data_IF_492891064929
#
_entry.id   IF_492891064929
#
_cell.length_a   1.000
_cell.length_b   1.000
_cell.length_c   1.000
_cell.angle_alpha   90.00
_cell.angle_beta   90.00
_cell.angle_gamma   90.00
#
_symmetry.space_group_name_H-M   'P 1'
#
loop_
_entity.id
_entity.type
_entity.pdbx_description
1 polymer ?
#
# COMPACT_ATOMS: atom_id res chain seq x y z
N UNK A 1 -24.15 19.95 28.57
CA UNK A 1 -22.68 19.26 28.85
C UNK A 1 -21.80 18.82 28.30
N UNK A 2 -22.69 17.27 29.08
CA UNK A 2 -22.26 15.97 28.35
C UNK A 2 -22.52 15.72 26.95
N UNK A 3 -23.24 16.45 26.18
CA UNK A 3 -23.23 15.54 24.83
C UNK A 3 -21.95 16.37 23.66
N UNK A 4 -22.00 17.34 24.20
CA UNK A 4 -20.83 18.38 23.23
C UNK A 4 -19.43 17.48 23.64
N UNK A 5 -18.97 16.76 24.88
CA UNK A 5 -17.85 16.05 25.32
C UNK A 5 -17.69 14.60 24.93
N UNK A 6 -19.21 14.07 24.78
CA UNK A 6 -19.25 12.89 23.35
C UNK A 6 -18.80 12.54 22.34
N UNK A 7 -19.93 14.04 21.92
CA UNK A 7 -19.67 14.40 20.35
C UNK A 7 -17.97 14.64 20.05
N UNK A 8 -17.55 15.05 20.35
CA UNK A 8 -15.75 15.65 20.37
C UNK A 8 -14.85 14.24 20.28
N UNK A 9 -15.21 13.43 21.18
CA UNK A 9 -14.41 11.99 21.56
C UNK A 9 -15.02 11.24 20.16
N UNK A 10 -16.49 10.72 19.95
CA UNK A 10 -16.77 10.62 18.78
C UNK A 10 -15.85 10.70 17.27
N UNK A 11 -15.87 12.01 17.29
CA UNK A 11 -15.50 12.91 15.81
C UNK A 11 -13.69 12.30 16.22
N UNK A 12 -13.36 12.75 17.36
CA UNK A 12 -11.86 12.37 17.75
C UNK A 12 -11.35 10.67 17.37
N UNK A 13 -12.22 9.83 17.58
CA UNK A 13 -11.83 8.10 17.24
C UNK A 13 -12.12 8.42 15.66
N UNK A 14 -12.91 8.77 14.84
CA UNK A 14 -13.41 8.85 13.42
C UNK A 14 -11.98 9.60 13.27
N UNK A 15 -11.64 10.93 13.11
CA UNK A 15 -10.38 11.16 12.67
C UNK A 15 -8.95 10.54 12.88
N UNK A 16 -8.97 10.02 13.60
CA UNK A 16 -8.03 9.17 13.93
C UNK A 16 -7.85 7.66 13.24
N UNK A 17 -9.30 7.26 13.05
CA UNK A 17 -9.01 5.76 12.28
C UNK A 17 -8.80 6.79 10.83
N UNK A 18 -9.21 7.64 10.50
CA UNK A 18 -8.64 8.22 9.18
C UNK A 18 -7.26 8.64 8.72
N UNK A 19 -6.65 9.45 9.97
CA UNK A 19 -5.25 9.53 9.76
C UNK A 19 -4.81 8.04 10.03
N UNK A 20 -5.69 7.14 10.60
CA UNK A 20 -4.39 6.01 10.41
C UNK A 20 -4.75 4.58 8.88
N UNK A 21 -5.04 5.53 8.26
CA UNK A 21 -5.35 4.69 7.01
C UNK A 21 -6.64 3.68 6.92
N UNK A 22 -7.54 3.93 7.54
CA UNK A 22 -8.72 2.87 7.70
C UNK A 22 -9.32 2.95 6.14
N UNK A 23 -9.89 2.32 5.67
CA UNK A 23 -10.79 2.00 4.80
C UNK A 23 -12.07 2.92 5.36
N UNK A 24 -12.62 4.00 4.37
CA UNK A 24 -13.56 4.65 4.63
C UNK A 24 -15.33 4.03 5.40
N UNK A 25 -15.26 2.70 4.25
CA UNK A 25 -16.43 2.54 4.76
C UNK A 25 -16.38 1.48 6.40
N UNK A 26 -14.80 0.95 6.95
CA UNK A 26 -14.62 0.38 7.56
C UNK A 26 -14.39 1.76 8.60
N UNK A 27 -14.34 2.70 8.59
CA UNK A 27 -14.39 3.86 9.60
C UNK A 27 -15.32 4.05 9.97
N UNK A 28 -16.70 4.35 9.51
CA UNK A 28 -17.86 4.08 9.84
C UNK A 28 -18.66 3.23 10.32
N UNK A 29 -18.58 2.32 10.22
CA UNK A 29 -19.19 1.11 11.00
C UNK A 29 -18.26 1.25 12.50
N UNK A 30 -16.66 0.98 12.62
CA UNK A 30 -16.17 1.29 13.45
C UNK A 30 -16.81 2.74 14.74
N UNK A 31 -17.18 4.07 13.64
CA UNK A 31 -17.34 5.10 14.64
C UNK A 31 -18.56 4.90 14.92
N UNK A 32 -19.12 4.31 14.29
CA UNK A 32 -21.04 3.80 14.23
C UNK A 32 -20.72 3.43 15.64
N UNK A 33 -20.21 1.99 15.66
CA UNK A 33 -19.96 1.01 17.02
C UNK A 33 -20.18 1.92 18.00
N UNK A 34 -18.66 2.89 17.87
CA UNK A 34 -18.05 3.24 19.23
C UNK A 34 -19.28 4.65 19.90
N UNK A 35 -20.10 4.91 18.85
CA UNK A 35 -20.95 5.99 18.93
C UNK A 35 -21.94 5.13 20.10
N UNK A 36 -22.86 4.18 19.32
CA UNK A 36 -23.48 3.58 19.63
C UNK A 36 -23.30 2.81 21.19
N UNK A 37 -21.92 2.29 21.57
CA UNK A 37 -21.74 1.69 22.71
C UNK A 37 -22.17 3.21 23.55
N UNK A 38 -21.83 4.61 23.28
CA UNK A 38 -21.58 5.37 24.35
C UNK A 38 -23.17 6.02 24.74
N UNK A 39 -24.38 5.56 23.56
CA UNK A 39 -25.82 5.97 24.01
C UNK A 39 -25.62 7.42 23.21
N UNK A 40 -25.29 7.34 21.71
CA UNK A 40 -24.94 8.26 20.96
C UNK A 40 -25.57 7.78 19.62
N UNK A 41 -26.47 8.13 18.48
CA UNK A 41 -27.11 7.61 17.26
C UNK A 41 -25.94 8.63 16.47
N UNK A 42 -25.59 8.19 15.54
CA UNK A 42 -24.47 9.09 14.61
C UNK A 42 -24.46 8.43 13.13
N UNK A 43 -24.96 9.43 12.22
CA UNK A 43 -24.71 9.24 10.81
C UNK A 43 -23.68 9.77 10.62
N UNK A 44 -22.48 8.49 9.43
CA UNK A 44 -21.38 8.97 9.03
C UNK A 44 -21.25 9.07 7.84
N UNK A 45 -20.83 9.45 6.84
CA UNK A 45 -19.94 9.58 5.61
C UNK A 45 -18.61 10.12 5.89
N UNK A 46 -17.78 9.05 5.54
CA UNK A 46 -16.18 9.12 5.41
C UNK A 46 -16.05 8.98 3.78
N UNK A 47 -14.96 10.00 3.46
CA UNK A 47 -14.58 10.02 1.93
C UNK A 47 -12.70 10.12 2.69
N UNK A 48 -11.85 9.94 1.23
CA UNK A 48 -10.66 9.89 1.35
C UNK A 48 -10.02 11.20 1.97
N UNK A 49 -10.91 12.28 1.72
CA UNK A 49 -10.30 13.45 2.12
C UNK A 49 -11.47 14.52 2.43
N UNK A 50 -12.59 14.09 3.13
CA UNK A 50 -13.69 14.17 4.23
C UNK A 50 -14.30 13.60 5.24
N UNK A 51 -14.92 13.57 6.24
CA UNK A 51 -15.60 12.73 7.07
C UNK A 51 -16.69 14.44 7.48
N UNK A 52 -18.30 13.42 7.18
CA UNK A 52 -19.02 14.22 7.78
C UNK A 52 -20.07 13.53 8.60
N UNK A 53 -19.84 14.05 10.14
CA UNK A 53 -20.74 13.41 11.17
C UNK A 53 -22.44 14.28 11.29
N UNK A 54 -23.17 13.36 11.04
CA UNK A 54 -24.58 13.97 12.12
C UNK A 54 -25.02 13.22 13.03
N UNK A 55 -25.61 14.28 14.09
CA UNK A 55 -26.16 13.86 15.27
C UNK A 55 -27.34 14.25 15.20
N UNK A 56 -28.30 13.05 15.21
CA UNK A 56 -29.96 13.51 15.20
C UNK A 56 -29.99 13.75 16.32
N UNK A 57 -29.85 13.37 17.26
CA UNK A 57 -30.46 13.45 18.80
C UNK A 57 -29.84 15.06 19.70
N UNK A 58 -28.91 15.17 18.99
CA UNK A 58 -28.19 16.62 19.37
C UNK A 58 -28.17 17.71 18.73
N UNK A 59 -29.37 17.91 18.84
CA UNK A 59 -29.99 19.14 17.88
C UNK A 59 -29.40 19.25 16.36
N UNK A 60 -29.72 17.78 15.59
CA UNK A 60 -29.28 18.14 14.35
C UNK A 60 -27.97 18.69 14.22
N UNK A 61 -26.72 18.05 15.58
CA UNK A 61 -25.42 18.98 15.12
C UNK A 61 -24.88 18.35 13.92
N UNK A 62 -24.44 18.88 12.56
CA UNK A 62 -23.71 18.51 11.42
C UNK A 62 -21.86 18.85 11.87
N UNK A 63 -21.19 18.37 11.87
CA UNK A 63 -19.88 18.84 11.83
C UNK A 63 -19.30 18.35 10.31
N UNK A 64 -18.30 18.83 9.56
CA UNK A 64 -18.09 18.52 8.64
C UNK A 64 -16.76 18.87 8.39
N UNK A 65 -15.86 17.79 8.01
CA UNK A 65 -14.73 17.77 8.64
C UNK A 65 -14.06 17.73 7.51
N UNK A 66 -13.12 18.46 6.48
CA UNK A 66 -11.88 18.39 5.46
C UNK A 66 -10.43 17.63 5.88
N UNK A 67 -9.84 16.36 5.62
CA UNK A 67 -8.72 16.11 5.75
C UNK A 67 -8.27 15.66 5.07
N UNK A 68 -6.62 15.97 5.26
CA UNK A 68 -5.52 15.25 4.32
C UNK A 68 -5.61 13.79 3.55
N UNK A 69 -5.23 13.43 2.51
CA UNK A 69 -5.36 11.78 2.41
C UNK A 69 -4.53 11.61 2.93
N UNK A 70 -5.18 10.32 4.06
CA UNK A 70 -4.65 9.60 5.30
C UNK A 70 -3.52 8.58 4.30
N UNK A 71 -2.61 8.63 5.66
CA UNK A 71 -1.08 8.18 5.98
C UNK A 71 -1.43 6.52 6.41
N UNK A 72 -1.03 5.58 5.96
CA UNK A 72 -1.16 3.99 6.88
C UNK A 72 -0.48 4.63 8.00
N UNK A 73 -0.73 3.99 9.22
CA UNK A 73 -0.25 4.23 10.49
C UNK A 73 -0.61 2.63 11.15
N UNK A 74 -0.23 1.64 11.04
CA UNK A 74 -1.16 0.27 11.58
C UNK A 74 -1.21 0.42 13.00
N UNK A 75 0.08 0.63 13.89
CA UNK A 75 0.57 0.81 15.13
C UNK A 75 -0.70 2.09 15.63
N UNK A 76 -0.88 3.01 14.91
CA UNK A 76 -2.04 4.03 15.60
C UNK A 76 -3.40 3.11 14.98
N UNK A 77 -3.75 2.71 13.93
CA UNK A 77 -4.92 1.77 13.55
C UNK A 77 -5.12 0.61 15.01
N UNK A 78 -4.30 0.15 15.15
CA UNK A 78 -4.62 -0.83 16.26
C UNK A 78 -4.16 -0.44 17.45
N UNK A 79 -3.81 0.58 18.08
CA UNK A 79 -4.11 1.39 19.14
C UNK A 79 -5.58 1.82 19.44
N UNK A 80 -6.11 2.56 18.37
CA UNK A 80 -7.27 2.98 18.30
C UNK A 80 -8.37 2.37 18.22
N UNK A 81 -8.44 0.77 17.59
CA UNK A 81 -9.28 -0.12 17.88
C UNK A 81 -9.14 -1.17 19.19
N UNK A 82 -7.89 -1.02 19.68
CA UNK A 82 -8.07 -1.11 21.16
C UNK A 82 -8.57 -0.64 21.91
N UNK A 83 -8.80 0.87 22.26
CA UNK A 83 -9.69 1.83 22.58
C UNK A 83 -11.15 1.82 22.24
N UNK A 84 -12.01 1.73 21.46
CA UNK A 84 -12.76 1.04 20.99
C UNK A 84 -13.09 -0.14 21.59
N UNK A 85 -12.69 -0.74 21.56
CA UNK A 85 -13.18 -2.05 22.33
C UNK A 85 -12.62 -1.97 24.12
N UNK A 86 -12.10 -1.02 24.71
CA UNK A 86 -11.80 -1.62 25.90
C UNK A 86 -11.89 -0.05 26.42
N UNK A 87 -13.14 0.40 26.73
CA UNK A 87 -13.35 2.00 27.53
C UNK A 87 -12.40 1.86 28.86
N UNK A 88 -11.31 2.26 28.45
CA UNK A 88 -10.65 2.91 30.10
C UNK A 88 -10.45 4.32 30.02
N UNK A 89 -10.28 5.09 30.89
CA UNK A 89 -10.07 6.31 31.23
C UNK A 89 -8.31 6.45 30.76
N UNK A 90 -8.16 5.62 30.43
CA UNK A 90 -6.21 5.28 30.13
C UNK A 90 -6.24 6.29 28.95
N UNK A 91 -4.54 6.94 28.79
CA UNK A 91 -4.51 7.52 27.40
C UNK A 91 -3.77 6.27 26.45
N UNK A 92 -4.64 6.42 25.47
CA UNK A 92 -4.24 5.58 24.29
C UNK A 92 -2.55 5.50 24.16
N UNK A 93 -2.09 4.03 24.31
CA UNK A 93 -0.28 3.75 24.17
C UNK A 93 -0.16 4.49 22.92
N UNK A 94 0.71 4.87 23.23
CA UNK A 94 1.60 6.07 22.29
C UNK A 94 1.86 5.03 21.00
N UNK A 95 1.58 5.42 19.75
CA UNK A 95 1.87 4.83 18.44
C UNK A 95 3.14 4.35 18.44
N UNK A 96 3.84 3.28 17.98
CA UNK A 96 5.07 3.10 17.57
C UNK A 96 5.84 3.78 16.85
N UNK A 97 6.68 4.78 17.11
CA UNK A 97 7.18 5.59 16.40
C UNK A 97 8.57 4.89 15.84
N UNK A 98 8.97 4.57 14.36
CA UNK A 98 10.50 4.26 14.09
C UNK A 98 11.05 5.28 13.79
N UNK A 99 12.73 5.39 14.31
CA UNK A 99 13.54 6.42 14.65
C UNK A 99 13.71 6.74 13.12
N UNK A 100 14.03 7.80 12.61
CA UNK A 100 14.54 8.07 11.43
C UNK A 100 15.66 7.16 10.45
N UNK A 101 16.65 6.65 11.14
CA UNK A 101 17.84 5.87 10.73
C UNK A 101 16.73 4.46 10.45
N UNK A 102 15.90 3.94 11.34
CA UNK A 102 15.19 2.63 10.32
C UNK A 102 14.47 2.88 9.37
N UNK A 103 13.49 4.07 9.74
CA UNK A 103 12.76 4.67 8.21
C UNK A 103 13.49 4.49 6.82
N UNK A 104 14.81 5.14 7.18
CA UNK A 104 15.38 5.02 6.20
C UNK A 104 15.98 3.83 6.01
N UNK A 105 16.70 2.62 6.46
CA UNK A 105 17.01 1.66 6.21
C UNK A 105 16.08 0.46 5.78
N UNK A 106 14.89 0.87 6.24
CA UNK A 106 13.58 0.30 5.16
C UNK A 106 13.34 0.80 3.85
N UNK A 107 13.40 2.36 4.00
CA UNK A 107 13.38 2.76 2.51
C UNK A 107 14.46 2.36 1.44
N UNK A 108 15.64 2.00 2.18
CA UNK A 108 17.02 1.04 1.31
C UNK A 108 16.69 0.10 0.99
N UNK A 109 16.17 -1.17 1.69
CA UNK A 109 15.69 -2.30 1.56
C UNK A 109 14.35 -2.56 0.82
N UNK A 110 13.37 -1.62 0.66
CA UNK A 110 12.16 -2.10 -0.40
C UNK A 110 13.10 -2.24 -1.57
N UNK A 111 13.42 -1.60 -2.62
CA UNK A 111 13.90 -1.63 -3.83
C UNK A 111 14.48 -2.49 -4.32
N UNK A 112 15.89 -3.30 -3.06
CA UNK A 112 16.53 -4.51 -3.53
C UNK A 112 15.76 -5.62 -3.39
N UNK A 113 15.11 -5.55 -2.57
CA UNK A 113 14.05 -6.76 -2.27
C UNK A 113 12.88 -7.08 -3.03
N UNK A 114 12.25 -6.17 -3.66
CA UNK A 114 11.33 -6.02 -5.07
C UNK A 114 12.21 -6.85 -5.81
N UNK A 115 13.34 -6.51 -6.15
CA UNK A 115 14.52 -6.94 -7.31
C UNK A 115 14.77 -8.20 -7.13
N UNK A 116 14.87 -8.66 -5.80
CA UNK A 116 15.39 -10.23 -5.60
C UNK A 116 13.92 -11.47 -5.57
N UNK A 117 12.57 -10.83 -5.88
CA UNK A 117 11.15 -11.30 -5.95
C UNK A 117 10.97 -11.28 -7.10
N UNK A 118 11.04 -10.16 -8.14
CA UNK A 118 10.61 -10.15 -9.47
C UNK A 118 11.97 -10.85 -10.58
N UNK A 119 13.40 -10.64 -10.34
CA UNK A 119 13.79 -11.47 -10.77
C UNK A 119 14.86 -10.29 -11.37
N UNK A 120 15.77 -10.31 -11.17
CA UNK A 120 17.19 -9.19 -11.61
C UNK A 120 18.80 -9.03 -12.01
N UNK A 121 19.17 -8.44 -12.21
CA UNK A 121 20.82 -8.54 -12.51
C UNK A 121 21.45 -7.96 -10.67
N UNK A 122 22.55 -8.79 -10.10
CA UNK A 122 23.06 -8.47 -8.95
C UNK A 122 23.40 -7.10 -8.85
N UNK A 123 23.37 -6.52 -10.45
CA UNK A 123 24.16 -4.89 -9.93
C UNK A 123 22.96 -3.90 -9.51
N UNK A 124 21.64 -4.62 -10.79
CA UNK A 124 20.70 -3.58 -10.07
C UNK A 124 20.31 -3.74 -8.88
N UNK A 125 20.10 -5.14 -7.85
CA UNK A 125 20.04 -5.09 -6.53
C UNK A 125 20.73 -4.24 -5.84
N UNK A 126 21.95 -4.18 -5.92
CA UNK A 126 23.40 -3.61 -5.41
C UNK A 126 22.69 -1.97 -5.16
N UNK A 127 22.48 -1.29 -6.68
CA UNK A 127 22.36 -0.22 -6.67
C UNK A 127 20.98 0.57 -6.43
N UNK A 128 19.92 -0.38 -6.23
CA UNK A 128 18.39 -0.23 -5.45
C UNK A 128 18.48 0.21 -4.63
N UNK A 129 19.07 -0.26 -3.79
CA UNK A 129 19.84 0.08 -2.42
C UNK A 129 19.81 1.58 -1.77
N UNK A 130 21.09 1.93 -2.79
CA UNK A 130 21.61 3.60 -2.65
C UNK A 130 20.33 4.39 -3.72
N UNK A 131 19.65 4.20 -4.46
CA UNK A 131 18.17 4.84 -4.85
C UNK A 131 16.63 4.70 -4.03
N UNK A 132 16.79 3.98 -3.11
CA UNK A 132 15.95 3.81 -2.36
C UNK A 132 16.41 4.79 -1.17
N UNK A 133 17.40 5.20 -0.60
CA UNK A 133 18.18 5.98 0.08
C UNK A 133 17.89 7.41 -0.25
N UNK A 134 18.12 7.49 -1.70
CA UNK A 134 18.11 8.99 -2.07
C UNK A 134 16.55 9.00 -2.42
N UNK A 135 15.80 8.49 -2.82
CA UNK A 135 14.13 8.78 -2.76
C UNK A 135 13.50 8.71 -0.99
N UNK A 136 14.20 7.94 -0.08
CA UNK A 136 13.96 8.62 1.29
C UNK A 136 14.64 9.94 1.60
N UNK A 137 15.52 10.47 1.24
CA UNK A 137 16.01 11.46 1.41
C UNK A 137 15.05 12.40 0.39
N UNK A 138 14.74 12.37 -1.18
CA UNK A 138 13.88 12.94 -1.32
C UNK A 138 12.45 13.36 -0.46
N UNK A 139 12.14 12.36 0.25
CA UNK A 139 11.44 12.23 0.97
C UNK A 139 11.15 13.52 2.10
N UNK A 140 12.33 13.70 2.81
CA UNK A 140 12.83 14.30 3.48
C UNK A 140 12.85 15.79 3.23
N UNK A 141 13.33 16.14 2.23
CA UNK A 141 13.37 17.62 1.90
C UNK A 141 11.54 18.32 1.39
N UNK A 142 11.39 17.16 0.75
CA UNK A 142 9.85 17.39 0.06
C UNK A 142 9.15 17.02 0.80
N UNK A 143 9.11 17.73 2.46
CA UNK A 143 7.97 17.52 3.03
C UNK A 143 6.74 18.75 2.80
N UNK A 144 5.86 18.52 3.67
CA UNK A 144 4.74 20.18 3.83
C UNK A 144 3.89 20.73 2.56
N UNK A 145 4.19 21.60 1.93
CA UNK A 145 3.80 22.03 1.10
C UNK A 145 4.35 21.79 -0.29
N UNK A 146 5.50 20.69 -0.13
CA UNK A 146 6.19 20.00 -1.29
C UNK A 146 5.93 18.82 -1.52
N UNK A 147 5.32 18.29 -0.54
CA UNK A 147 4.95 17.01 -0.50
C UNK A 147 4.03 16.63 -1.91
N UNK A 148 3.43 17.27 -2.34
CA UNK A 148 2.86 17.06 -3.88
C UNK A 148 3.60 16.36 -5.17
N UNK A 149 4.91 17.23 -5.47
CA UNK A 149 5.88 17.29 -6.39
C UNK A 149 6.72 15.75 -5.88
N UNK A 150 6.91 15.35 -4.95
CA UNK A 150 7.67 13.95 -4.10
C UNK A 150 7.42 12.99 -5.25
N UNK A 151 6.61 12.38 -5.42
CA UNK A 151 6.49 11.44 -6.57
C UNK A 151 7.08 11.46 -7.78
N UNK A 152 6.50 13.10 -8.39
CA UNK A 152 7.66 12.95 -9.50
C UNK A 152 8.57 13.24 -9.39
N UNK A 153 9.07 13.86 -8.36
CA UNK A 153 10.35 14.68 -8.49
C UNK A 153 11.36 13.29 -8.38
N UNK A 154 10.93 12.35 -7.17
CA UNK A 154 11.94 11.15 -6.80
C UNK A 154 12.10 10.23 -8.22
N UNK A 155 10.82 10.19 -8.95
CA UNK A 155 10.65 9.37 -10.07
C UNK A 155 11.59 10.19 -11.43
N UNK A 156 11.60 11.63 -11.45
CA UNK A 156 12.47 12.31 -12.07
C UNK A 156 14.11 12.12 -11.83
N UNK A 157 14.60 12.28 -10.45
CA UNK A 157 16.02 12.36 -10.08
C UNK A 157 16.19 10.76 -10.20
N UNK A 158 15.44 9.87 -9.71
CA UNK A 158 15.56 8.13 -10.58
C UNK A 158 16.13 7.92 -11.70
N UNK A 159 15.34 7.98 -12.84
CA UNK A 159 15.41 8.37 -14.19
C UNK A 159 16.90 9.03 -14.76
N UNK A 160 17.27 9.98 -13.98
CA UNK A 160 18.38 10.84 -14.09
C UNK A 160 19.54 9.81 -13.98
N UNK A 161 19.62 8.95 -12.54
CA UNK A 161 20.46 8.64 -11.66
C UNK A 161 20.63 6.99 -12.55
N UNK A 162 19.80 6.45 -12.99
CA UNK A 162 19.91 5.29 -13.80
C UNK A 162 19.96 5.46 -15.31
N UNK A 163 19.60 6.65 -16.01
CA UNK A 163 20.54 6.63 -16.93
C UNK A 163 22.16 7.08 -17.19
N UNK A 164 22.74 7.26 -15.88
CA UNK A 164 24.20 7.40 -15.33
C UNK A 164 24.62 6.12 -15.37
N UNK A 165 23.69 5.15 -14.26
CA UNK A 165 24.64 3.91 -14.18
C UNK A 165 24.47 3.23 -15.33
N UNK A 166 23.64 3.25 -16.37
CA UNK A 166 22.88 3.00 -17.57
C UNK A 166 24.36 3.20 -18.52
N UNK A 167 24.85 4.56 -18.92
CA UNK A 167 26.27 4.64 -19.39
C UNK A 167 27.16 4.38 -19.27
N UNK A 168 27.73 3.81 -18.09
CA UNK A 168 28.67 2.83 -17.66
C UNK A 168 29.22 1.54 -18.37
N UNK A 169 27.90 0.91 -19.01
CA UNK A 169 27.67 0.16 -19.64
C UNK A 169 27.21 -1.27 -18.91
N UNK A 170 26.73 -1.24 -17.47
CA UNK A 170 26.63 -2.07 -16.69
C UNK A 170 25.57 -2.73 -16.93
N UNK A 171 24.84 -4.08 -16.55
CA UNK A 171 24.19 -4.93 -17.09
C UNK A 171 23.05 -4.59 -15.99
N UNK A 172 22.32 -3.84 -16.42
CA UNK A 172 21.23 -3.08 -15.55
C UNK A 172 20.10 -3.50 -16.84
N UNK A 173 19.00 -3.64 -15.78
CA UNK A 173 17.24 -3.35 -17.05
C UNK A 173 16.94 -1.69 -16.17
N UNK A 174 16.90 -1.21 -16.75
CA UNK A 174 16.55 0.38 -16.88
C UNK A 174 15.56 0.69 -16.52
N UNK A 175 14.68 0.06 -16.70
CA UNK A 175 13.13 0.42 -16.13
C UNK A 175 12.90 -0.67 -15.03
N UNK A 176 13.21 -1.63 -15.02
CA UNK A 176 13.08 -2.51 -13.72
C UNK A 176 13.60 -1.89 -12.37
N UNK A 177 14.77 -1.54 -12.79
CA UNK A 177 15.32 -0.80 -11.57
C UNK A 177 14.91 0.91 -11.38
N UNK A 178 14.59 1.26 -12.23
CA UNK A 178 13.66 2.59 -12.09
C UNK A 178 12.66 2.65 -11.13
N UNK A 179 11.43 1.51 -11.58
CA UNK A 179 10.40 1.28 -11.03
C UNK A 179 10.79 0.35 -9.64
N UNK A 180 11.54 -0.39 -9.39
CA UNK A 180 11.54 -0.75 -8.20
C UNK A 180 12.40 0.35 -6.87
N UNK A 181 12.86 1.53 -7.39
CA UNK A 181 13.34 2.19 -6.86
C UNK A 181 12.44 3.31 -6.29
N UNK A 182 11.02 3.31 -7.12
CA UNK A 182 10.26 4.04 -6.82
C UNK A 182 8.81 3.29 -6.45
N UNK A 183 9.06 2.11 -6.41
CA UNK A 183 7.84 1.43 -5.49
C UNK A 183 6.97 1.69 -4.32
N UNK A 184 7.42 2.16 -3.62
CA UNK A 184 6.93 2.59 -2.36
C UNK A 184 5.87 3.75 -2.46
N UNK A 185 6.16 4.19 -3.67
CA UNK A 185 4.89 4.87 -4.29
C UNK A 185 3.87 4.72 -5.35
N UNK A 186 4.18 3.46 -5.36
CA UNK A 186 3.48 2.96 -6.72
C UNK A 186 1.88 2.37 -5.91
N UNK A 187 0.83 3.21 -5.94
CA UNK A 187 -0.61 3.12 -5.17
C UNK A 187 -1.04 1.62 -4.98
N UNK A 188 -0.57 0.63 -5.42
CA UNK A 188 -1.13 -0.62 -5.27
C UNK A 188 -2.35 -0.70 -4.71
N UNK A 189 -2.04 -1.03 -2.92
CA UNK A 189 -2.61 -0.59 -1.95
C UNK A 189 -4.07 0.38 -2.66
N UNK A 190 -3.72 1.54 -2.64
CA UNK A 190 -4.67 2.32 -2.58
C UNK A 190 -6.03 1.81 -3.85
N UNK A 191 -5.42 1.23 -5.05
CA UNK A 191 -6.42 0.56 -6.34
C UNK A 191 -7.25 -0.20 -5.88
N UNK A 192 -6.29 -1.40 -5.10
CA UNK A 192 -7.19 -2.46 -3.70
C UNK A 192 -8.06 -2.00 -2.95
N UNK A 193 -7.86 -1.03 -2.26
CA UNK A 193 -8.87 -0.23 -1.62
C UNK A 193 -10.02 0.15 -2.40
N UNK A 194 -9.98 0.90 -3.30
CA UNK A 194 -10.79 1.54 -4.47
C UNK A 194 -11.50 0.62 -5.09
N UNK A 195 -11.04 -0.46 -5.56
CA UNK A 195 -11.71 -1.47 -6.09
C UNK A 195 -12.99 -2.39 -5.52
N UNK A 196 -12.09 -2.54 -3.49
CA UNK A 196 -13.19 -3.04 -2.15
C UNK A 196 -14.06 -2.03 -2.46
N UNK A 197 -13.98 -0.64 -2.45
CA UNK A 197 -14.95 0.48 -2.15
C UNK A 197 -16.02 -0.10 -3.40
N UNK A 198 -15.65 0.08 -4.09
CA UNK A 198 -16.60 -0.06 -5.35
C UNK A 198 -17.58 -1.24 -5.56
N UNK A 199 -16.90 -2.45 -4.70
CA UNK A 199 -17.57 -3.87 -5.02
C UNK A 199 -18.76 -3.76 -3.82
N UNK A 200 -18.27 -2.59 -2.52
CA UNK A 200 -19.40 -2.46 -1.52
C UNK A 200 -20.51 -1.29 -1.77
N UNK A 201 -20.39 -0.71 -2.69
CA UNK A 201 -21.08 0.07 -3.38
C UNK A 201 -20.72 1.60 -2.87
N UNK A 202 -19.17 1.89 -2.55
CA UNK A 202 -19.12 2.79 -1.95
C UNK A 202 -18.59 3.46 -3.47
N UNK A 203 -19.26 4.46 -4.13
CA UNK A 203 -19.08 4.88 -4.92
C UNK A 203 -18.12 6.13 -5.48
N UNK A 204 -18.06 6.99 -3.99
CA UNK A 204 -17.48 8.14 -4.06
C UNK A 204 -16.03 7.84 -3.32
N UNK A 205 -16.07 7.12 -2.42
CA UNK A 205 -14.58 6.62 -2.29
C UNK A 205 -13.86 5.92 -3.32
N UNK A 206 -14.34 4.79 -3.90
CA UNK A 206 -13.57 4.47 -4.78
C UNK A 206 -13.48 4.82 -6.28
N UNK A 207 -14.25 5.85 -6.64
CA UNK A 207 -13.68 6.63 -7.67
C UNK A 207 -13.11 7.50 -7.45
N UNK A 208 -13.19 8.22 -6.01
CA UNK A 208 -11.76 9.45 -5.69
C UNK A 208 -10.35 8.48 -5.14
N UNK A 209 -10.48 7.14 -4.93
CA UNK A 209 -9.48 6.65 -4.50
C UNK A 209 -8.65 5.97 -6.01
N UNK A 210 -9.32 5.64 -6.96
CA UNK A 210 -8.86 5.15 -8.11
C UNK A 210 -8.34 6.63 -9.02
N UNK A 211 -9.05 7.25 -9.14
CA UNK A 211 -7.86 9.26 -9.74
C UNK A 211 -6.85 9.45 -8.98
N UNK A 212 -6.86 9.49 -7.47
CA UNK A 212 -5.45 9.73 -7.07
C UNK A 212 -4.61 8.45 -7.20
N UNK A 213 -4.93 7.17 -7.22
CA UNK A 213 -3.68 6.41 -7.77
C UNK A 213 -3.56 6.65 -8.94
N UNK A 214 -4.32 6.81 -10.21
CA UNK A 214 -3.93 7.57 -11.39
C UNK A 214 -3.26 8.67 -11.65
N UNK A 215 -3.73 10.13 -10.84
CA UNK A 215 -2.76 10.79 -10.60
C UNK A 215 -1.10 10.23 -10.09
N UNK A 216 -0.81 9.56 -9.05
CA UNK A 216 0.41 9.15 -8.85
C UNK A 216 0.66 8.55 -10.15
N UNK A 217 0.02 7.59 -10.48
CA UNK A 217 1.03 6.47 -11.24
C UNK A 217 1.47 7.58 -12.80
N UNK A 218 0.35 8.58 -13.08
CA UNK A 218 1.44 9.65 -14.15
C UNK A 218 2.07 9.89 -13.49
N UNK A 219 2.45 10.76 -12.69
CA UNK A 219 3.45 11.37 -12.03
C UNK A 219 4.83 10.42 -12.46
N UNK A 220 4.89 8.84 -11.28
CA UNK A 220 5.63 8.34 -11.37
C UNK A 220 6.33 8.36 -12.91
N UNK A 221 5.18 7.87 -13.98
CA UNK A 221 5.94 7.40 -15.20
C UNK A 221 6.38 8.35 -16.11
N UNK A 222 5.73 9.65 -15.76
CA UNK A 222 6.32 10.83 -16.23
C UNK A 222 7.57 11.60 -15.85
N UNK A 223 7.77 10.86 -14.68
CA UNK A 223 9.04 11.51 -13.40
C UNK A 223 10.03 10.38 -14.53
N UNK A 224 9.72 9.37 -14.75
CA UNK A 224 10.71 8.31 -14.89
C UNK A 224 11.02 9.07 -16.29
N UNK A 225 10.21 9.26 -17.07
CA UNK A 225 10.58 9.19 -18.86
C UNK A 225 11.15 10.49 -18.82
N UNK A 226 11.19 11.63 -18.30
CA UNK A 226 11.57 12.55 -17.99
C UNK A 226 13.24 12.61 -17.24
N UNK A 227 13.14 11.78 -16.74
CA UNK A 227 14.81 11.67 -15.94
C UNK A 227 15.37 10.88 -16.95
N UNK A 228 15.29 9.89 -17.39
CA UNK A 228 15.74 9.27 -18.45
C UNK A 228 16.18 9.90 -19.73
N UNK A 229 15.23 10.40 -20.57
CA UNK A 229 16.22 11.21 -20.94
C UNK A 229 16.82 12.47 -20.66
N UNK A 230 16.48 13.51 -19.74
CA UNK A 230 17.62 14.18 -19.83
C UNK A 230 18.79 13.13 -19.39
N UNK A 231 18.80 11.74 -18.39
CA UNK A 231 20.01 11.78 -18.20
C UNK A 231 20.29 11.17 -19.46
N UNK A 232 20.27 11.08 -20.55
CA UNK A 232 20.56 10.25 -21.55
C UNK A 232 21.15 11.18 -22.38
N UNK A 233 20.35 12.42 -22.32
CA UNK A 233 20.97 13.86 -22.96
C UNK A 233 22.21 14.10 -22.54
N UNK A 234 22.84 14.05 -21.38
CA UNK A 234 23.86 14.17 -20.07
C UNK A 234 24.94 13.35 -20.82
N UNK A 235 24.42 11.49 -20.22
CA UNK A 235 25.54 11.21 -20.70
C UNK A 235 25.81 10.13 -21.21
N UNK A 236 24.79 10.50 -22.43
CA UNK A 236 24.80 9.52 -23.78
C UNK A 236 23.56 8.37 -23.52
N UNK A 237 23.34 7.92 -25.09
CA UNK A 237 21.92 6.50 -25.01
C UNK A 237 23.05 5.16 -24.41
N UNK A 238 22.11 4.54 -23.54
CA UNK A 238 22.87 3.28 -22.74
C UNK A 238 22.54 2.07 -23.61
N UNK A 239 23.03 1.41 -23.92
CA UNK A 239 22.87 0.23 -24.43
C UNK A 239 21.64 -0.78 -23.86
N UNK A 240 20.22 -0.85 -23.95
CA UNK A 240 19.68 -1.81 -23.40
C UNK A 240 20.07 -3.10 -23.51
N UNK A 241 20.70 -3.57 -22.50
CA UNK A 241 20.66 -5.24 -22.84
C UNK A 241 19.38 -5.93 -22.26
N UNK A 242 19.29 -7.42 -22.94
CA UNK A 242 18.00 -7.97 -22.76
C UNK A 242 18.42 -8.36 -20.72
N UNK A 243 16.86 -8.26 -20.37
CA UNK A 243 16.89 -9.25 -19.18
C UNK A 243 17.66 -10.15 -18.51
N UNK A 244 18.20 -9.79 -17.49
CA UNK A 244 19.00 -11.83 -17.31
C UNK A 244 18.31 -12.15 -15.99
N UNK A 245 17.79 -13.15 -15.23
CA UNK A 245 17.39 -12.65 -14.06
C UNK A 245 18.74 -13.56 -13.31
N UNK A 246 19.35 -13.29 -12.71
CA UNK A 246 20.48 -13.62 -12.26
C UNK A 246 20.60 -13.99 -10.52
N UNK A 247 19.45 -13.66 -9.89
CA UNK A 247 19.19 -13.52 -8.36
C UNK A 247 18.93 -15.33 -8.25
N UNK A 248 19.66 -15.51 -7.36
CA UNK A 248 19.42 -17.07 -6.52
C UNK A 248 18.65 -17.25 -6.10
N UNK A 249 17.83 -18.50 -5.53
CA UNK A 249 16.86 -19.02 -5.09
C UNK A 249 16.66 -18.85 -3.75
N UNK A 250 17.68 -18.70 -2.93
CA UNK A 250 18.03 -17.75 -1.41
C UNK A 250 17.69 -16.47 -1.21
N UNK A 251 17.91 -16.18 -2.25
CA UNK A 251 17.99 -14.31 -2.42
C UNK A 251 16.39 -14.26 -2.29
N UNK A 252 15.36 -14.76 -3.26
CA UNK A 252 14.32 -14.74 -3.04
C UNK A 252 13.59 -14.92 -1.68
N UNK A 253 13.93 -15.77 -0.99
CA UNK A 253 13.29 -15.98 0.57
C UNK A 253 13.91 -14.69 1.17
N UNK A 254 15.17 -14.16 1.50
CA UNK A 254 15.46 -13.31 2.01
C UNK A 254 14.73 -11.81 1.96
N UNK A 255 14.66 -11.56 0.31
CA UNK A 255 13.89 -10.84 -0.23
C UNK A 255 12.78 -10.54 0.38
N UNK A 256 12.00 -11.63 0.51
CA UNK A 256 10.44 -11.39 0.85
C UNK A 256 10.99 -10.83 2.39
N UNK A 257 11.58 -11.82 3.37
CA UNK A 257 11.66 -11.70 4.91
C UNK A 257 11.83 -9.68 4.96
N UNK A 258 12.59 -9.42 3.76
CA UNK A 258 13.14 -8.43 4.18
C UNK A 258 12.02 -7.12 3.37
N UNK A 259 11.60 -7.39 2.42
CA UNK A 259 10.18 -6.63 2.43
C UNK A 259 9.31 -6.30 3.00
N UNK A 260 8.72 -7.39 3.58
CA UNK A 260 7.70 -7.93 4.50
C UNK A 260 8.01 -6.62 5.59
N UNK A 261 9.49 -6.73 6.35
CA UNK A 261 10.01 -6.50 7.58
C UNK A 261 9.94 -4.71 7.21
N UNK A 262 10.44 -4.47 6.16
CA UNK A 262 10.52 -3.14 5.90
C UNK A 262 9.33 -2.18 5.52
N UNK A 263 8.18 -3.06 4.82
CA UNK A 263 6.77 -2.64 4.55
C UNK A 263 6.19 -2.28 5.69
N UNK A 264 6.59 -2.84 7.03
CA UNK A 264 5.87 -3.16 8.59
C UNK A 264 6.26 -2.18 9.29
N UNK A 265 8.07 -1.76 9.12
CA UNK A 265 8.24 -0.39 9.41
C UNK A 265 7.54 0.79 9.08
N UNK A 266 7.53 0.15 7.73
CA UNK A 266 7.08 1.90 6.87
C UNK A 266 5.69 2.80 7.42
N UNK A 267 4.69 1.35 7.39
CA UNK A 267 3.46 1.60 8.29
C UNK A 267 3.67 1.44 9.49
N UNK A 268 4.47 1.76 9.95
CA UNK A 268 4.59 1.81 11.41
C UNK A 268 3.99 0.67 12.19
N UNK A 269 4.05 -0.71 11.84
CA UNK A 269 3.35 -1.89 11.99
C UNK A 269 4.13 -2.12 13.65
N UNK A 270 3.50 -2.44 14.56
CA UNK A 270 3.89 -3.18 15.53
C UNK A 270 5.30 -4.34 15.41
N UNK A 271 6.11 -4.33 16.02
CA UNK A 271 6.93 -5.68 15.84
C UNK A 271 6.11 -7.28 15.62
N UNK A 272 5.36 -7.22 16.36
CA UNK A 272 4.40 -8.48 16.71
C UNK A 272 3.93 -9.26 15.13
N UNK A 273 3.37 -7.67 14.96
CA UNK A 273 2.32 -7.33 13.80
C UNK A 273 2.84 -7.84 12.74
N UNK A 274 4.27 -7.50 12.66
CA UNK A 274 4.91 -7.51 11.00
C UNK A 274 5.33 -9.04 11.42
N UNK A 275 5.65 -9.71 12.56
CA UNK A 275 6.11 -11.20 12.61
C UNK A 275 5.14 -11.95 12.37
N UNK A 276 3.73 -11.98 12.60
CA UNK A 276 2.35 -12.40 12.52
C UNK A 276 2.03 -12.51 11.00
N UNK A 277 2.19 -11.09 10.20
CA UNK A 277 2.10 -10.81 8.78
C UNK A 277 3.19 -11.43 7.88
N UNK A 278 4.09 -12.17 8.40
CA UNK A 278 5.01 -12.91 7.40
C UNK A 278 4.29 -14.36 6.94
N UNK A 279 3.12 -15.09 7.42
CA UNK A 279 2.55 -16.13 6.59
C UNK A 279 2.06 -15.29 5.24
N UNK A 280 1.18 -14.41 5.86
CA UNK A 280 0.61 -13.63 4.27
C UNK A 280 1.06 -13.00 3.40
N UNK A 281 2.58 -12.78 3.55
CA UNK A 281 3.39 -12.09 2.73
C UNK A 281 3.96 -13.46 1.82
N UNK A 282 4.18 -14.60 2.55
CA UNK A 282 4.58 -16.16 1.40
C UNK A 282 3.40 -16.12 1.14
N UNK A 283 2.29 -16.05 1.11
CA UNK A 283 0.65 -16.45 0.85
C UNK A 283 0.88 -15.34 -0.90
N UNK A 284 0.88 -14.06 -0.31
CA UNK A 284 0.60 -13.29 -1.51
C UNK A 284 2.22 -12.99 -2.89
N UNK A 285 3.20 -13.70 -2.45
CA UNK A 285 4.25 -13.98 -3.46
C UNK A 285 3.94 -15.30 -4.47
N UNK A 286 3.89 -16.45 -3.56
CA UNK A 286 4.25 -17.62 -3.80
C UNK A 286 2.65 -17.86 -4.76
N UNK A 287 1.26 -17.44 -3.56
CA UNK A 287 0.34 -18.45 -3.76
C UNK A 287 -0.70 -18.15 -4.82
N UNK A 288 -0.09 -17.39 -6.10
CA UNK A 288 -0.95 -17.52 -7.40
C UNK A 288 -0.05 -18.52 -8.21
N UNK A 289 0.71 -18.77 -7.98
CA UNK A 289 1.87 -19.60 -8.55
C UNK A 289 1.39 -21.38 -8.34
N UNK A 290 1.22 -21.33 -6.79
CA UNK A 290 1.02 -22.85 -6.50
C UNK A 290 -0.46 -23.15 -6.88
N UNK A 291 -1.56 -22.01 -6.29
CA UNK A 291 -3.34 -22.06 -5.83
C UNK A 291 -3.45 -21.85 -7.09
N UNK A 292 -3.22 -22.05 -7.99
CA UNK A 292 -3.79 -21.95 -9.43
C UNK A 292 -4.44 -23.49 -9.80
N UNK A 293 -3.98 -24.54 -9.48
CA UNK A 293 -4.95 -25.77 -10.07
C UNK A 293 -5.33 -26.15 -10.61
N UNK A 294 -4.23 -25.79 -12.17
CA UNK A 294 -4.36 -25.71 -13.35
C UNK A 294 -4.98 -24.95 -14.28
N UNK A 295 -5.83 -24.02 -13.34
CA UNK A 295 -6.92 -22.84 -13.63
C UNK A 295 -6.29 -21.49 -14.09
N UNK A 296 -4.92 -21.77 -13.84
CA UNK A 296 -4.06 -20.13 -14.47
C UNK A 296 -3.70 -19.59 -12.89
N UNK A 297 -2.87 -18.18 -13.00
CA UNK A 297 -3.00 -17.08 -11.95
C UNK A 297 -3.81 -16.12 -11.63
N UNK A 298 -4.99 -16.56 -12.21
CA UNK A 298 -6.01 -15.28 -11.69
C UNK A 298 -6.91 -16.57 -10.88
N UNK A 299 -7.34 -17.91 -11.30
CA UNK A 299 -7.55 -18.32 -9.98
C UNK A 299 -6.78 -18.23 -8.93
N UNK A 300 -5.31 -18.16 -8.94
CA UNK A 300 -4.19 -18.36 -8.07
C UNK A 300 -4.54 -17.43 -6.86
N UNK A 301 -4.10 -16.56 -7.66
CA UNK A 301 -4.93 -14.94 -7.01
C UNK A 301 -6.00 -14.92 -6.11
N UNK A 302 -7.46 -15.41 -6.62
CA UNK A 302 -8.26 -15.29 -6.26
C UNK A 302 -8.51 -16.02 -4.35
N UNK A 303 -7.47 -17.68 -4.76
CA UNK A 303 -7.55 -18.34 -3.65
C UNK A 303 -6.56 -17.82 -2.61
N UNK A 304 -5.58 -17.50 -3.48
CA UNK A 304 -4.84 -16.95 -2.28
C UNK A 304 -5.62 -15.68 -1.60
N UNK A 305 -5.81 -14.37 -2.17
CA UNK A 305 -6.74 -13.36 -1.40
C UNK A 305 -7.50 -14.19 -0.07
N UNK A 306 -8.43 -15.31 -0.65
CA UNK A 306 -9.56 -15.56 0.06
C UNK A 306 -8.61 -16.04 1.23
N UNK A 307 -7.16 -16.70 1.27
CA UNK A 307 -6.39 -17.38 2.75
C UNK A 307 -5.68 -16.10 3.21
N UNK A 308 -5.56 -15.68 2.39
CA UNK A 308 -5.03 -13.89 3.18
C UNK A 308 -5.98 -13.53 3.98
N UNK A 309 -7.40 -13.36 3.38
CA UNK A 309 -8.28 -12.52 4.71
C UNK A 309 -9.00 -13.59 5.34
N UNK A 310 -9.02 -14.73 5.29
CA UNK A 310 -9.66 -15.48 6.25
C UNK A 310 -8.55 -15.78 7.47
N UNK A 311 -6.55 -15.73 7.24
CA UNK A 311 -5.90 -16.23 8.33
C UNK A 311 -6.00 -14.65 8.79
N UNK A 312 -5.86 -13.32 8.28
CA UNK A 312 -5.89 -12.20 8.78
C UNK A 312 -7.06 -12.03 9.75
N UNK A 313 -8.07 -12.37 9.36
CA UNK A 313 -9.30 -12.23 10.38
C UNK A 313 -9.20 -13.28 11.34
N UNK A 314 -8.81 -14.29 11.60
CA UNK A 314 -8.61 -15.10 12.32
C UNK A 314 -7.69 -14.52 13.54
N UNK A 315 -6.41 -14.57 12.87
CA UNK A 315 -5.54 -13.22 13.68
C UNK A 315 -6.11 -12.45 14.53
N UNK A 316 -6.49 -11.46 13.62
CA UNK A 316 -7.35 -10.28 14.25
C UNK A 316 -8.40 -10.49 15.62
N UNK A 317 -9.03 -11.36 15.09
CA UNK A 317 -10.13 -12.06 16.25
C UNK A 317 -9.60 -12.65 17.45
N UNK A 318 -7.79 -13.16 17.59
CA UNK A 318 -7.31 -14.10 18.41
C UNK A 318 -6.99 -12.69 19.18
N UNK A 319 -6.54 -11.68 18.36
CA UNK A 319 -5.70 -10.45 19.17
C UNK A 319 -6.48 -9.31 19.57
N UNK A 320 -7.65 -9.70 18.98
CA UNK A 320 -8.70 -8.30 19.62
C UNK A 320 -8.54 -7.26 18.51
N UNK A 321 -8.25 -7.37 17.64
CA UNK A 321 -7.99 -6.20 16.47
C UNK A 321 -8.84 -6.39 15.17
N UNK A 322 -8.34 -5.48 14.59
CA UNK A 322 -8.54 -5.60 13.44
C UNK A 322 -8.04 -6.20 11.99
N UNK A 323 -9.11 -6.97 11.17
CA UNK A 323 -7.97 -7.67 10.25
C UNK A 323 -6.85 -6.58 9.06
N UNK A 324 -7.72 -6.16 9.18
CA UNK A 324 -6.64 -5.11 7.70
C UNK A 324 -5.06 -5.28 8.26
N UNK A 325 -4.79 -4.69 9.50
CA UNK A 325 -3.26 -4.41 9.89
C UNK A 325 -3.00 -5.70 9.39
N UNK A 326 -3.05 -7.68 9.24
CA UNK A 326 -2.30 -8.44 9.17
C UNK A 326 -2.40 -8.11 7.37
N UNK A 327 -4.08 -8.11 6.92
CA UNK A 327 -4.45 -8.46 5.42
C UNK A 327 -3.48 -7.51 4.83
N UNK A 328 -3.34 -6.43 5.18
CA UNK A 328 -2.61 -5.43 4.26
C UNK A 328 -1.03 -5.60 3.78
N UNK A 329 0.06 -6.74 4.32
CA UNK A 329 1.03 -6.96 4.39
C UNK A 329 1.32 -8.02 3.20
N UNK A 330 0.04 -8.85 3.30
CA UNK A 330 0.04 -10.14 1.96
C UNK A 330 -0.38 -9.22 0.70
N UNK A 331 -1.52 -8.35 1.21
CA UNK A 331 -2.13 -7.52 -0.33
C UNK A 331 -1.23 -6.71 -1.25
N UNK A 332 -0.31 -6.13 -0.36
CA UNK A 332 0.36 -5.51 -0.98
C UNK A 332 1.58 -6.26 -1.97
N UNK A 333 1.89 -7.33 -1.86
CA UNK A 333 3.17 -7.82 -2.32
C UNK A 333 2.25 -8.33 -3.53
N UNK A 334 0.96 -9.02 -3.20
CA UNK A 334 0.14 -9.67 -3.97
C UNK A 334 -0.17 -8.29 -5.37
N UNK A 335 -0.61 -7.89 -5.11
CA UNK A 335 -1.10 -6.27 -5.83
C UNK A 335 -0.33 -6.03 -7.38
N UNK A 336 -0.46 -6.01 -8.65
CA UNK A 336 0.00 -5.96 -9.53
C UNK A 336 0.78 -4.23 -9.35
N UNK A 337 0.26 -3.43 -8.67
CA UNK A 337 0.54 -2.51 -9.08
C UNK A 337 1.88 -1.27 -10.02
N UNK A 338 2.69 -2.12 -9.82
CA UNK A 338 4.36 -2.00 -10.19
C UNK A 338 3.70 -2.81 -12.00
N UNK A 339 3.19 -3.48 -11.75
CA UNK A 339 2.65 -4.15 -13.39
C UNK A 339 2.34 -3.04 -14.05
N UNK A 340 1.14 -2.24 -13.56
CA UNK A 340 0.53 -0.85 -14.36
C UNK A 340 1.58 -0.51 -15.10
N UNK A 341 2.38 0.38 -14.22
CA UNK A 341 4.16 0.30 -14.71
C UNK A 341 5.12 -0.18 -15.87
N UNK A 342 5.23 -0.87 -15.56
CA UNK A 342 5.66 -1.92 -16.57
C UNK A 342 4.91 -1.67 -17.67
N UNK A 343 3.57 -2.15 -17.91
CA UNK A 343 2.83 -1.98 -18.95
C UNK A 343 3.12 -0.56 -19.86
N UNK A 344 2.54 0.43 -19.07
CA UNK A 344 3.09 1.27 -19.52
C UNK A 344 4.50 1.85 -20.66
N UNK A 345 5.25 1.27 -20.05
CA UNK A 345 6.35 1.39 -20.61
C UNK A 345 6.56 0.61 -21.39
N UNK A 346 6.17 -0.56 -21.56
CA UNK A 346 5.94 -1.63 -22.92
C UNK A 346 5.22 -0.79 -23.96
N UNK A 347 4.07 0.05 -23.85
CA UNK A 347 2.82 0.10 -24.65
C UNK A 347 3.26 1.59 -25.60
N UNK A 348 4.59 2.11 -24.72
CA UNK A 348 5.05 3.34 -24.96
C UNK A 348 6.53 3.23 -26.16
N UNK A 349 7.47 2.50 -25.44
CA UNK A 349 8.66 2.08 -25.89
C UNK A 349 9.02 0.55 -26.52
N UNK A 350 7.83 -0.06 -26.54
CA UNK A 350 7.75 -1.67 -27.74
C UNK A 350 8.65 -2.32 -27.18
N UNK A 351 9.90 -1.97 -25.55
CA UNK A 351 10.75 -2.73 -24.97
C UNK A 351 9.89 -3.65 -24.19
N UNK A 352 9.60 -5.26 -24.53
CA UNK A 352 9.25 -6.11 -23.66
C UNK A 352 10.13 -6.42 -21.95
N UNK A 353 9.78 -5.33 -20.71
CA UNK A 353 10.14 -5.92 -19.69
C UNK A 353 10.40 -7.23 -19.07
N UNK A 354 8.94 -7.61 -19.56
CA UNK A 354 8.24 -8.77 -18.89
C UNK A 354 8.01 -9.80 -20.30
N UNK A 355 8.10 -10.98 -20.52
CA UNK A 355 7.79 -11.85 -21.75
C UNK A 355 6.47 -12.39 -21.53
N UNK A 356 5.33 -11.06 -21.15
CA UNK A 356 4.07 -12.19 -20.83
C UNK A 356 2.97 -11.24 -21.89
N UNK A 357 2.39 -11.55 -22.84
CA UNK A 357 1.16 -10.88 -23.73
C UNK A 357 0.39 -10.05 -22.86
N UNK A 358 0.18 -9.07 -23.10
CA UNK A 358 -1.14 -8.15 -22.31
C UNK A 358 -0.93 -7.90 -20.43
N UNK A 359 0.20 -7.52 -20.36
CA UNK A 359 0.16 -7.31 -18.93
C UNK A 359 -0.38 -6.26 -18.09
N UNK A 360 -1.37 -5.06 -18.89
CA UNK A 360 -2.04 -4.30 -18.44
C UNK A 360 -3.12 -4.87 -18.06
N UNK A 361 -3.75 -6.02 -19.30
CA UNK A 361 -4.74 -6.86 -19.25
C UNK A 361 -4.71 -7.84 -17.88
N UNK A 362 -3.81 -8.25 -17.46
CA UNK A 362 -3.22 -9.05 -16.23
C UNK A 362 -3.34 -8.51 -14.74
N UNK A 363 -2.81 -7.16 -15.15
CA UNK A 363 -3.01 -6.05 -14.06
C UNK A 363 -4.82 -6.13 -13.10
N UNK A 364 -5.36 -5.65 -14.45
CA UNK A 364 -7.04 -5.32 -14.05
C UNK A 364 -7.58 -6.72 -13.70
N UNK A 365 -7.21 -7.74 -14.22
CA UNK A 365 -8.06 -9.12 -13.19
C UNK A 365 -7.20 -9.85 -12.60
N UNK A 366 -5.77 -9.30 -11.85
CA UNK A 366 -5.39 -9.53 -10.90
C UNK A 366 -5.84 -8.30 -9.61
N UNK A 367 -6.19 -7.65 -9.76
CA UNK A 367 -7.07 -6.87 -9.00
C UNK A 367 -8.21 -7.28 -8.76
N UNK A 368 -9.28 -7.73 -9.70
CA UNK A 368 -10.79 -8.01 -9.95
C UNK A 368 -10.60 -9.52 -9.50
N UNK A 369 -9.45 -10.19 -9.04
CA UNK A 369 -9.52 -11.60 -8.41
C UNK A 369 -8.89 -11.64 -6.98
N UNK A 370 -8.59 -10.08 -6.57
CA UNK A 370 -8.07 -9.98 -5.37
C UNK A 370 -9.61 -9.58 -4.73
N UNK A 371 -10.45 -8.40 -4.95
CA UNK A 371 -11.53 -8.34 -4.71
C UNK A 371 -12.69 -9.22 -4.63
N UNK A 372 -12.67 -10.14 -5.49
CA UNK A 372 -13.48 -11.30 -5.51
C UNK A 372 -13.39 -11.70 -4.58
N UNK A 373 -11.79 -12.13 -4.33
CA UNK A 373 -11.30 -13.12 -3.09
C UNK A 373 -11.49 -12.75 -1.73
N UNK A 374 -11.61 -11.09 -1.41
CA UNK A 374 -11.90 -10.88 -0.37
C UNK A 374 -13.26 -11.04 -0.16
N UNK A 375 -14.38 -10.53 -1.03
CA UNK A 375 -15.89 -10.30 -0.79
C UNK A 375 -16.12 -12.26 -0.64
N UNK A 376 -15.51 -13.06 -1.13
CA UNK A 376 -15.71 -14.18 -0.65
C UNK A 376 -15.49 -14.97 0.74
N UNK A 377 -14.05 -14.65 1.11
CA UNK A 377 -13.62 -14.81 2.65
C UNK A 377 -14.26 -13.81 3.45
N UNK A 378 -14.86 -12.98 3.27
CA UNK A 378 -15.74 -11.79 3.90
C UNK A 378 -17.26 -12.52 4.30
N UNK A 379 -17.97 -13.23 3.43
CA UNK A 379 -19.06 -13.77 3.66
C UNK A 379 -18.84 -15.13 4.03
N UNK A 380 -17.48 -15.75 4.38
CA UNK A 380 -17.42 -16.93 5.13
C UNK A 380 -17.49 -16.89 6.17
N UNK A 381 -16.49 -15.83 6.60
CA UNK A 381 -16.11 -15.38 7.99
C UNK A 381 -16.22 -13.53 8.20
N UNK A 382 -17.45 -13.20 8.41
CA UNK A 382 -18.02 -12.11 8.84
C UNK A 382 -16.96 -10.99 9.74
N UNK A 383 -16.26 -10.01 10.08
CA UNK A 383 -15.53 -9.18 10.59
C UNK A 383 -16.15 -9.04 11.90
N UNK A 384 -15.63 -9.37 13.29
CA UNK A 384 -16.62 -8.60 14.22
C UNK A 384 -17.38 -7.34 14.50
N UNK A 385 -17.01 -6.54 13.73
CA UNK A 385 -17.82 -5.68 13.91
C UNK A 385 -18.46 -5.26 13.26
N UNK A 386 -19.54 -6.44 11.98
CA UNK A 386 -20.87 -6.53 11.34
C UNK A 386 -21.46 -7.45 12.32
N UNK A 387 -21.03 -7.63 13.91
CA UNK A 387 -22.29 -8.16 14.25
C UNK A 387 -22.89 -7.50 15.51
#
# INVERSE_FOLDING_TARGET
>A
MPSQFRINKIVEIGDTLHRSGCAPYKLEKYTQFYAKKHGVDVMIQATPTAINYQFPDDNNAVILKRLKPASINLSLLANTIIRINQPSSEPVPEPVGYSKFVTALANMGIPPAYLMLVGSTLEAVGFSALLGLMVWVCQQFLHSRRAIAVEFISALLTGIFVAFLASTGLPIPVWALCIASIVLFVPGLSIANALECLAFNDLVSGTSLLGQSALTLIKLFVGIIMGLNIGEAIWGQAVSIDYTNAVPMWMHISGLVLISVSIGVMFNARPKDILLGLPVAVLGMWGPFYLGFDSGWVVGTWVTTVLITLYGTWIAKKMELTGSIYIVQGIIILVPGSRVLVSASQSVFEQSILPIPSIGLSALFMFSAIVAGQITAYSIYSPKVER
#
